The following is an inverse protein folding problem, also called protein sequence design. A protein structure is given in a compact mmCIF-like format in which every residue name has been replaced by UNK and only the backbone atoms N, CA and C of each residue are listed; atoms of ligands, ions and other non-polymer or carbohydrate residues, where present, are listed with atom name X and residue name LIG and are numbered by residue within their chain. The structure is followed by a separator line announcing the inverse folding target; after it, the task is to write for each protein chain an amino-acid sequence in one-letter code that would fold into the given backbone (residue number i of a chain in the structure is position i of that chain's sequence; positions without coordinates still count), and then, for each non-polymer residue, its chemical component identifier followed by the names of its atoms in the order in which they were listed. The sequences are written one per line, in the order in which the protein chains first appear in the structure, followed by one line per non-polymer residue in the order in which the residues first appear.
data_IF_942472237108
#
_entry.id   IF_942472237108
#
_cell.length_a   1.000
_cell.length_b   1.000
_cell.length_c   1.000
_cell.angle_alpha   90.00
_cell.angle_beta   90.00
_cell.angle_gamma   90.00
#
_symmetry.space_group_name_H-M   'P 1'
#
loop_
_entity.id
_entity.type
_entity.pdbx_description
1 polymer ?
#
# COMPACT_ATOMS: atom_id res chain seq x y z
N UNK A 1 1.50 25.63 27.35
CA UNK A 1 3.18 24.82 27.77
C UNK A 1 3.43 23.54 26.73
N UNK A 2 4.30 23.69 25.88
CA UNK A 2 4.64 22.78 25.00
C UNK A 2 5.76 21.95 25.39
N UNK A 3 5.81 20.56 25.21
CA UNK A 3 6.89 19.59 25.22
C UNK A 3 7.14 19.00 24.34
N UNK A 4 8.28 18.25 24.46
CA UNK A 4 8.76 17.66 23.42
C UNK A 4 9.81 16.32 24.09
N UNK A 5 9.53 15.23 23.32
CA UNK A 5 10.73 14.08 23.50
C UNK A 5 11.09 13.87 22.25
N UNK A 6 13.18 14.15 22.20
CA UNK A 6 13.70 14.18 20.68
C UNK A 6 14.23 12.96 21.43
N UNK A 7 14.78 12.12 20.37
CA UNK A 7 15.54 10.68 20.29
C UNK A 7 16.68 11.12 19.46
N UNK A 8 17.84 11.15 19.43
CA UNK A 8 19.65 10.91 18.74
C UNK A 8 19.90 9.86 18.65
N UNK A 9 19.55 9.02 17.34
CA UNK A 9 20.02 7.78 17.64
C UNK A 9 20.43 7.21 16.13
N UNK A 10 21.02 6.36 15.75
CA UNK A 10 21.14 5.41 14.64
C UNK A 10 20.17 4.83 14.06
N UNK A 11 19.55 4.12 15.28
CA UNK A 11 18.45 3.48 15.53
C UNK A 11 18.05 2.49 16.52
N UNK A 12 16.36 3.45 16.33
CA UNK A 12 15.70 3.32 17.58
C UNK A 12 14.33 1.98 16.92
N UNK A 13 14.84 0.80 18.11
CA UNK A 13 13.78 0.30 17.75
C UNK A 13 12.74 -0.23 19.00
N UNK A 14 11.32 -0.68 19.04
CA UNK A 14 10.55 -1.29 19.52
C UNK A 14 10.19 -2.42 19.49
N UNK A 15 10.84 -3.26 20.66
CA UNK A 15 10.67 -4.70 20.49
C UNK A 15 9.92 -5.41 21.46
N UNK A 16 9.39 -6.96 21.24
CA UNK A 16 8.33 -7.86 22.10
C UNK A 16 9.62 -8.23 22.97
N UNK A 17 9.94 -8.68 24.23
CA UNK A 17 10.65 -9.55 24.34
C UNK A 17 9.66 -10.52 25.22
N UNK A 18 8.51 -10.78 24.86
CA UNK A 18 7.82 -12.12 25.33
C UNK A 18 8.45 -13.20 24.19
N UNK A 19 8.87 -13.22 23.43
CA UNK A 19 9.23 -14.19 22.63
C UNK A 19 11.36 -14.62 22.80
N UNK A 20 11.50 -13.75 24.03
CA UNK A 20 13.00 -13.78 24.01
C UNK A 20 13.78 -13.82 22.43
N UNK A 21 13.09 -13.53 21.16
CA UNK A 21 14.16 -12.70 20.12
C UNK A 21 14.00 -11.34 20.07
N UNK A 22 15.09 -10.75 19.89
CA UNK A 22 14.64 -9.00 19.24
C UNK A 22 14.60 -9.43 17.71
N UNK A 23 12.73 -9.65 17.84
CA UNK A 23 12.06 -9.20 16.51
C UNK A 23 11.66 -7.52 16.91
N UNK A 24 11.84 -6.87 15.99
CA UNK A 24 11.67 -5.45 15.80
C UNK A 24 10.45 -4.83 15.67
N UNK A 25 9.19 -4.41 16.52
CA UNK A 25 7.65 -4.42 15.68
C UNK A 25 7.92 -2.79 14.83
N UNK A 26 8.50 -1.59 15.28
CA UNK A 26 8.92 -0.89 15.19
C UNK A 26 10.39 -0.03 15.05
N UNK A 27 11.31 0.15 13.73
CA UNK A 27 12.43 0.64 13.49
C UNK A 27 12.66 1.97 12.64
N UNK A 28 12.92 2.93 13.30
CA UNK A 28 13.54 4.71 12.80
C UNK A 28 14.82 4.07 12.60
N UNK A 29 15.20 4.18 11.67
CA UNK A 29 17.06 3.70 11.09
C UNK A 29 16.97 4.67 9.33
N UNK A 30 18.00 5.62 9.90
CA UNK A 30 18.12 6.83 8.62
C UNK A 30 16.88 7.49 8.62
N UNK A 31 16.20 7.77 7.47
CA UNK A 31 14.77 8.54 6.73
C UNK A 31 13.70 8.48 6.73
N UNK A 32 13.40 6.35 7.50
CA UNK A 32 13.05 6.29 7.48
C UNK A 32 12.29 5.14 8.13
N UNK A 33 10.92 4.73 8.64
CA UNK A 33 10.65 3.92 9.55
C UNK A 33 10.01 2.65 9.05
N UNK A 34 10.50 1.27 9.74
CA UNK A 34 10.53 -0.14 9.14
C UNK A 34 8.99 -0.32 10.52
N UNK A 35 7.90 -1.10 9.86
CA UNK A 35 7.14 -2.09 10.99
C UNK A 35 6.80 -3.21 9.86
N UNK A 36 6.55 -3.80 10.35
CA UNK A 36 6.09 -5.49 10.42
C UNK A 36 5.12 -5.38 9.77
N UNK A 37 3.94 -5.37 10.71
CA UNK A 37 2.79 -5.26 10.32
C UNK A 37 2.29 -3.59 10.95
N UNK A 38 1.08 -3.08 10.30
CA UNK A 38 0.56 -1.80 10.20
C UNK A 38 -0.68 -1.89 10.27
N UNK A 39 -1.99 -1.53 11.54
CA UNK A 39 -2.94 -1.64 12.05
C UNK A 39 -3.88 -0.13 11.89
N UNK A 40 -4.50 0.32 10.98
CA UNK A 40 -4.68 1.59 11.17
C UNK A 40 -6.05 1.51 11.02
N UNK A 41 -6.79 2.85 11.77
CA UNK A 41 -8.33 3.38 11.44
C UNK A 41 -8.49 4.27 10.01
N UNK A 42 -7.15 4.49 9.93
CA UNK A 42 -7.29 5.40 8.31
C UNK A 42 -5.86 5.89 8.02
N UNK A 43 -5.93 5.61 6.91
CA UNK A 43 -4.63 6.17 6.29
C UNK A 43 -4.92 7.21 4.83
N UNK A 44 -4.05 8.52 5.04
CA UNK A 44 -4.69 9.70 4.23
C UNK A 44 -2.73 8.92 3.74
N UNK A 45 -2.55 9.05 2.36
CA UNK A 45 -1.37 9.33 2.02
C UNK A 45 -1.22 9.92 0.54
N UNK A 46 0.09 10.59 0.16
CA UNK A 46 0.75 11.00 -0.79
C UNK A 46 0.56 9.71 -1.79
N UNK A 47 1.11 8.84 -1.30
CA UNK A 47 1.74 7.74 -2.39
C UNK A 47 1.76 6.41 -1.37
N UNK A 48 0.98 5.35 -2.47
CA UNK A 48 1.28 4.03 -2.05
C UNK A 48 1.92 3.28 -3.16
N UNK A 49 2.82 2.57 -2.79
CA UNK A 49 3.63 1.60 -3.73
C UNK A 49 4.40 0.66 -3.18
N UNK A 50 4.39 -0.49 -4.22
CA UNK A 50 5.03 -1.84 -3.88
C UNK A 50 6.51 -1.39 -3.89
N UNK A 51 6.93 -0.66 -3.80
CA UNK A 51 8.55 -0.56 -4.76
C UNK A 51 8.63 -0.75 -6.05
N UNK A 52 10.11 -0.69 -6.13
CA UNK A 52 10.53 -0.93 -7.84
C UNK A 52 10.51 0.13 -8.41
N UNK A 53 11.21 -0.05 -9.47
CA UNK A 53 11.28 0.82 -11.22
C UNK A 53 11.20 -0.17 -12.13
N UNK A 54 10.05 0.38 -12.94
CA UNK A 54 8.84 1.11 -12.57
C UNK A 54 8.31 -0.23 -11.41
N UNK A 55 7.06 0.47 -10.14
CA UNK A 55 6.70 -0.57 -9.28
C UNK A 55 5.44 -1.16 -9.78
N UNK A 56 5.32 -2.44 -9.17
CA UNK A 56 4.03 -3.46 -9.98
C UNK A 56 2.88 -2.87 -9.37
N UNK A 57 2.67 -2.03 -8.19
CA UNK A 57 1.37 -1.63 -7.46
C UNK A 57 1.68 0.33 -7.36
N UNK A 58 0.74 1.26 -7.56
CA UNK A 58 1.05 2.08 -6.96
C UNK A 58 -0.27 2.86 -6.96
N UNK A 59 -0.73 3.97 -6.04
CA UNK A 59 -1.72 4.50 -6.04
C UNK A 59 -0.99 6.23 -5.58
N UNK A 60 -1.52 7.00 -6.72
CA UNK A 60 -1.01 8.63 -6.42
C UNK A 60 -1.93 9.64 -6.10
N UNK A 61 -1.67 10.72 -5.72
CA UNK A 61 -2.58 11.61 -5.07
C UNK A 61 -4.13 12.05 -5.46
N UNK A 62 -3.72 11.57 -7.09
CA UNK A 62 -4.39 12.24 -7.71
C UNK A 62 -5.68 11.19 -8.24
N UNK A 63 -5.39 10.02 -7.09
CA UNK A 63 -6.10 8.88 -7.27
C UNK A 63 -6.28 7.63 -8.37
N UNK A 64 -5.10 7.69 -9.25
CA UNK A 64 -4.41 7.01 -10.18
C UNK A 64 -3.68 5.63 -9.47
N UNK A 65 -4.59 4.75 -9.88
CA UNK A 65 -4.31 3.26 -9.55
C UNK A 65 -3.43 2.61 -10.75
N UNK A 66 -2.18 2.09 -10.47
CA UNK A 66 -1.60 1.12 -11.64
C UNK A 66 -1.37 0.12 -10.76
N UNK A 67 -1.58 -1.44 -11.50
CA UNK A 67 -1.19 -2.47 -10.77
C UNK A 67 -1.03 -3.19 -12.28
N UNK A 68 -0.25 -4.50 -11.77
CA UNK A 68 0.50 -5.42 -13.04
C UNK A 68 -0.18 -6.18 -13.18
N UNK A 69 -0.54 -7.03 -12.16
CA UNK A 69 -1.58 -8.35 -12.02
C UNK A 69 -2.88 -7.37 -11.06
N UNK A 70 -4.24 -7.82 -11.20
CA UNK A 70 -5.14 -7.70 -10.62
C UNK A 70 -6.11 -8.94 -10.67
N UNK A 71 -6.86 -9.47 -9.60
CA UNK A 71 -7.76 -10.21 -9.19
C UNK A 71 -8.62 -9.56 -8.39
N UNK A 72 -10.03 -9.39 -9.19
CA UNK A 72 -11.19 -8.44 -8.40
C UNK A 72 -12.27 -9.46 -8.36
N UNK A 73 -12.85 -9.80 -7.28
CA UNK A 73 -13.99 -10.62 -6.87
C UNK A 73 -14.99 -10.24 -6.42
N UNK A 74 -15.51 -9.28 -7.69
CA UNK A 74 -16.55 -8.12 -7.16
C UNK A 74 -17.11 -7.54 -8.80
N UNK A 75 -16.98 -6.45 -8.32
CA UNK A 75 -17.64 -5.34 -9.34
C UNK A 75 -16.80 -4.26 -9.82
N UNK A 76 -16.81 -4.02 -11.13
CA UNK A 76 -15.71 -3.31 -11.56
C UNK A 76 -16.39 -2.08 -12.68
N UNK A 77 -16.52 -0.92 -11.92
CA UNK A 77 -17.56 -0.22 -12.76
C UNK A 77 -16.42 1.39 -13.15
N UNK A 78 -16.47 1.21 -14.91
CA UNK A 78 -15.44 2.11 -15.08
C UNK A 78 -16.12 2.80 -16.49
N UNK A 79 -15.65 3.92 -16.83
CA UNK A 79 -16.64 4.74 -17.33
C UNK A 79 -15.85 4.91 -18.74
N UNK A 80 -14.89 4.31 -18.70
CA UNK A 80 -13.99 4.04 -20.02
C UNK A 80 -13.11 2.77 -19.84
N UNK A 81 -12.19 2.17 -20.81
CA UNK A 81 -11.34 1.19 -20.89
C UNK A 81 -10.89 0.76 -22.45
N UNK A 82 -9.71 0.05 -22.31
CA UNK A 82 -9.19 -0.94 -22.93
C UNK A 82 -9.12 -1.97 -22.72
N UNK A 83 -9.39 -3.05 -23.43
CA UNK A 83 -9.50 -4.41 -23.01
C UNK A 83 -8.33 -5.75 -23.95
N UNK A 84 -7.31 -6.01 -23.31
CA UNK A 84 -6.75 -6.81 -24.80
C UNK A 84 -6.70 -8.19 -24.38
N UNK A 85 -7.11 -9.20 -25.15
CA UNK A 85 -6.72 -10.48 -24.89
C UNK A 85 -7.88 -11.06 -23.92
N UNK A 86 -9.25 -10.31 -23.93
CA UNK A 86 -9.95 -10.58 -22.59
C UNK A 86 -10.58 -11.68 -23.32
N UNK A 87 -11.43 -12.81 -21.97
CA UNK A 87 -12.36 -13.76 -22.20
C UNK A 87 -13.84 -13.07 -21.20
N UNK A 88 -14.73 -12.97 -21.98
CA UNK A 88 -15.88 -12.65 -21.11
C UNK A 88 -16.79 -13.84 -21.33
N UNK A 89 -17.34 -14.42 -20.20
CA UNK A 89 -17.64 -15.69 -19.85
C UNK A 89 -19.58 -15.34 -20.24
N UNK A 90 -20.48 -16.07 -20.25
CA UNK A 90 -21.90 -15.74 -20.45
C UNK A 90 -22.51 -14.44 -19.42
N UNK A 91 -23.58 -14.07 -19.97
CA UNK A 91 -24.30 -12.80 -19.50
C UNK A 91 -24.04 -11.81 -19.87
N UNK A 92 -23.22 -11.45 -21.22
CA UNK A 92 -22.48 -10.55 -21.07
C UNK A 92 -23.50 -9.77 -21.94
N UNK A 93 -23.37 -8.53 -21.94
CA UNK A 93 -24.38 -7.42 -22.28
C UNK A 93 -23.39 -6.32 -22.67
N UNK A 94 -23.28 -5.84 -24.17
CA UNK A 94 -23.12 -4.22 -24.53
C UNK A 94 -24.16 -3.56 -25.46
N UNK A 95 -23.61 -2.52 -24.75
CA UNK A 95 -24.52 -1.12 -25.35
C UNK A 95 -23.67 -0.41 -26.37
N UNK A 96 -24.12 -1.20 -27.43
CA UNK A 96 -23.36 0.24 -28.45
C UNK A 96 -24.61 1.64 -28.64
N UNK A 97 -24.32 2.23 -29.95
CA UNK A 97 -25.26 3.44 -30.30
C UNK A 97 -25.76 2.95 -31.25
#
# INVERSE_FOLDING_TARGET
KLSQFLVAANRIAFIDPANGNETPMFVAQGNQIFMNDVFLKRLTAPTITSGGSPPAFSLTPDGKLTAKNADISGSVNANSGTLNNVTINENCRVLGK
#
